data_IF_455095729131
#
_entry.id   IF_455095729131
#
_cell.length_a   1.000
_cell.length_b   1.000
_cell.length_c   1.000
_cell.angle_alpha   90.00
_cell.angle_beta   90.00
_cell.angle_gamma   90.00
#
_symmetry.space_group_name_H-M   'P 1'
#
loop_
_entity.id
_entity.type
_entity.pdbx_description
1 polymer ?
#
# COMPACT_ATOMS: atom_id res chain seq x y z
N UNK A 1 -57.60 -3.13 12.90
CA UNK A 1 -56.61 -2.60 12.42
C UNK A 1 -55.18 -3.33 13.22
N UNK A 2 -55.11 -3.55 14.51
CA UNK A 2 -53.75 -3.94 14.90
C UNK A 2 -52.99 -5.39 14.66
N UNK A 3 -54.14 -6.08 14.11
CA UNK A 3 -53.69 -7.61 13.63
C UNK A 3 -52.80 -7.15 12.18
N UNK A 4 -53.41 -6.74 11.39
CA UNK A 4 -53.11 -6.29 9.91
C UNK A 4 -51.49 -5.39 10.27
N UNK A 5 -51.57 -4.78 10.43
CA UNK A 5 -50.13 -3.79 10.93
C UNK A 5 -48.91 -4.42 11.25
N UNK A 6 -49.24 -5.89 12.54
CA UNK A 6 -48.41 -6.48 12.63
C UNK A 6 -47.53 -7.60 11.49
N UNK A 7 -48.97 -7.83 10.57
CA UNK A 7 -48.51 -9.02 9.59
C UNK A 7 -48.11 -8.14 8.55
N UNK A 8 -47.91 -6.98 8.48
CA UNK A 8 -46.84 -6.05 7.39
C UNK A 8 -45.72 -5.84 8.13
N UNK A 9 -45.23 -5.73 9.05
CA UNK A 9 -44.05 -5.19 10.04
C UNK A 9 -43.45 -7.11 9.96
N UNK A 10 -44.40 -8.12 10.08
CA UNK A 10 -43.39 -9.50 9.81
C UNK A 10 -43.09 -10.17 8.40
N UNK A 11 -43.91 -9.80 7.54
CA UNK A 11 -43.73 -9.65 5.67
C UNK A 11 -42.34 -9.01 5.48
N UNK A 12 -42.65 -7.74 6.09
CA UNK A 12 -41.27 -6.74 5.93
C UNK A 12 -39.92 -7.27 6.27
N UNK A 13 -40.23 -7.51 7.14
CA UNK A 13 -38.36 -8.53 8.06
C UNK A 13 -38.50 -9.33 7.15
N UNK A 14 -39.22 -10.55 7.11
CA UNK A 14 -39.17 -11.99 6.36
C UNK A 14 -38.23 -11.19 4.84
N UNK A 15 -38.80 -10.36 4.43
CA UNK A 15 -38.65 -9.84 2.85
C UNK A 15 -36.74 -9.19 2.89
N UNK A 16 -36.57 -8.79 4.31
CA UNK A 16 -35.00 -8.63 4.27
C UNK A 16 -34.62 -9.51 5.11
N UNK A 17 -34.34 -10.73 5.64
CA UNK A 17 -33.60 -11.59 5.87
C UNK A 17 -33.71 -12.56 4.73
N UNK A 18 -34.60 -12.50 3.70
CA UNK A 18 -34.24 -13.25 2.64
C UNK A 18 -34.13 -12.49 1.55
N UNK A 19 -33.45 -11.18 1.55
CA UNK A 19 -33.27 -10.90 0.32
C UNK A 19 -31.62 -11.28 -0.12
N UNK A 20 -31.21 -11.90 -1.63
CA UNK A 20 -30.30 -12.15 -2.00
C UNK A 20 -29.18 -11.25 -1.28
N UNK A 21 -27.95 -11.46 -1.62
CA UNK A 21 -26.96 -10.62 -1.20
C UNK A 21 -26.77 -9.86 -2.36
N UNK A 22 -27.03 -8.41 -1.85
CA UNK A 22 -26.66 -7.61 -3.33
C UNK A 22 -25.45 -7.21 -3.61
N UNK A 23 -25.13 -7.64 -4.76
CA UNK A 23 -23.99 -7.28 -5.77
C UNK A 23 -23.80 -6.36 -6.23
N UNK A 24 -23.39 -5.03 -5.36
CA UNK A 24 -23.10 -3.90 -5.49
C UNK A 24 -22.01 -3.36 -7.23
N UNK A 25 -22.37 -3.68 -8.25
CA UNK A 25 -21.16 -3.26 -9.08
C UNK A 25 -21.36 -1.52 -9.10
N UNK A 26 -19.65 -1.29 -8.25
CA UNK A 26 -19.63 0.33 -8.22
C UNK A 26 -18.87 1.06 -9.19
N UNK A 27 -19.73 1.55 -9.72
CA UNK A 27 -19.94 2.52 -11.02
C UNK A 27 -19.02 3.49 -11.39
N UNK A 28 -18.17 4.06 -10.30
CA UNK A 28 -17.50 5.22 -10.60
C UNK A 28 -16.14 4.84 -10.57
N UNK A 29 -16.12 6.11 -11.44
CA UNK A 29 -14.52 6.00 -11.61
C UNK A 29 -13.34 5.50 -11.16
N UNK A 30 -12.55 4.94 -11.52
CA UNK A 30 -11.58 4.07 -10.58
C UNK A 30 -10.57 5.29 -10.31
N UNK A 31 -10.39 5.91 -9.03
CA UNK A 31 -9.28 7.00 -8.86
C UNK A 31 -7.96 6.52 -8.91
N UNK A 32 -7.01 6.88 -9.74
CA UNK A 32 -5.50 6.16 -10.29
C UNK A 32 -4.76 7.19 -9.87
N UNK A 33 -4.84 6.89 -7.67
CA UNK A 33 -3.59 7.46 -7.33
C UNK A 33 -2.19 6.72 -6.93
N UNK A 34 -1.03 7.52 -7.45
CA UNK A 34 -0.25 6.98 -7.53
C UNK A 34 0.20 6.75 -5.63
N UNK A 35 0.35 5.45 -5.61
CA UNK A 35 1.00 4.64 -4.17
C UNK A 35 2.08 4.18 -4.28
N UNK A 36 3.20 4.25 -4.95
CA UNK A 36 4.21 3.63 -4.92
C UNK A 36 5.25 4.45 -4.19
N UNK A 37 6.31 3.94 -3.31
CA UNK A 37 7.05 4.62 -2.44
C UNK A 37 6.20 5.71 -0.83
N UNK A 38 4.62 5.74 -1.26
CA UNK A 38 4.38 6.74 -0.23
C UNK A 38 3.29 6.07 0.78
N UNK A 39 3.91 6.41 2.03
CA UNK A 39 3.19 6.70 3.57
C UNK A 39 1.89 6.76 3.82
N UNK A 40 1.06 6.09 4.13
CA UNK A 40 0.01 7.17 4.25
C UNK A 40 -0.01 7.47 5.68
N UNK A 41 -0.45 8.55 5.65
CA UNK A 41 -0.99 9.14 6.86
C UNK A 41 -1.79 8.64 8.06
N UNK A 42 -1.40 8.66 9.15
CA UNK A 42 -2.49 7.50 10.16
C UNK A 42 -3.41 8.67 10.52
N UNK A 43 -4.52 7.95 11.20
CA UNK A 43 -5.65 9.00 11.47
C UNK A 43 -5.32 9.82 12.35
N UNK A 44 -4.47 9.02 13.38
CA UNK A 44 -3.64 9.65 15.10
C UNK A 44 -2.59 10.36 14.72
N UNK A 45 -1.98 10.12 13.96
CA UNK A 45 -0.36 10.65 13.51
C UNK A 45 0.53 9.86 14.49
N UNK A 46 0.21 8.57 14.60
CA UNK A 46 0.76 8.18 15.56
C UNK A 46 2.41 6.94 14.79
N UNK A 47 2.21 7.10 13.56
CA UNK A 47 3.51 5.90 12.74
C UNK A 47 4.54 6.96 13.02
N UNK A 48 5.24 6.85 13.66
CA UNK A 48 7.31 7.19 13.20
C UNK A 48 7.76 6.67 11.98
N UNK A 49 7.70 7.97 11.40
CA UNK A 49 8.72 7.96 10.03
C UNK A 49 9.98 8.46 10.25
N UNK A 50 10.94 7.59 9.41
CA UNK A 50 11.95 7.89 8.83
C UNK A 50 12.14 8.85 8.22
N UNK A 51 13.37 9.84 8.12
CA UNK A 51 13.46 10.78 6.88
C UNK A 51 13.11 10.41 5.68
N UNK A 52 13.95 9.04 5.49
CA UNK A 52 13.57 8.11 3.85
C UNK A 52 12.48 7.82 3.59
N UNK A 53 11.48 7.04 4.78
CA UNK A 53 10.14 7.00 4.38
C UNK A 53 9.22 8.26 4.30
N UNK A 54 9.07 9.65 5.00
CA UNK A 54 8.51 10.43 4.35
C UNK A 54 8.90 11.29 3.20
N UNK A 55 10.42 11.41 2.34
CA UNK A 55 10.27 11.71 1.58
C UNK A 55 9.11 10.40 0.17
N UNK A 56 8.73 11.06 -0.61
CA UNK A 56 8.18 10.26 -2.10
C UNK A 56 9.26 10.20 -3.10
N UNK A 57 8.88 9.32 -3.50
CA UNK A 57 9.83 8.86 -4.98
C UNK A 57 10.36 10.32 -6.01
N UNK A 58 9.36 10.93 -6.23
CA UNK A 58 9.55 12.27 -7.26
C UNK A 58 10.79 13.20 -6.70
N UNK A 59 11.04 13.34 -5.55
CA UNK A 59 11.80 13.79 -4.16
C UNK A 59 13.12 13.27 -4.02
N UNK A 60 13.68 12.18 -4.86
CA UNK A 60 14.89 11.41 -4.97
C UNK A 60 15.95 12.37 -6.32
N UNK A 61 16.55 12.64 -5.12
CA UNK A 61 17.88 13.65 -5.75
C UNK A 61 17.65 15.00 -5.05
N UNK A 62 16.53 15.52 -4.93
CA UNK A 62 16.19 16.67 -4.34
C UNK A 62 16.30 16.92 -2.72
N UNK A 63 15.84 16.03 -1.66
CA UNK A 63 15.45 15.41 -0.59
C UNK A 63 16.41 14.65 0.07
N UNK A 64 16.13 13.69 -0.88
CA UNK A 64 16.98 12.31 -0.53
C UNK A 64 17.80 11.96 -1.89
N UNK A 65 18.76 11.30 -1.66
CA UNK A 65 19.85 10.82 -2.25
C UNK A 65 19.39 9.08 -2.78
N UNK A 66 20.26 8.57 -3.30
CA UNK A 66 20.12 7.00 -3.63
C UNK A 66 20.72 6.12 -2.34
N UNK A 67 19.99 5.08 -2.46
CA UNK A 67 20.56 4.19 -1.68
C UNK A 67 22.08 3.02 -1.75
N UNK A 68 22.34 3.48 -3.08
CA UNK A 68 23.23 2.76 -3.77
C UNK A 68 24.02 3.50 -5.19
N UNK A 69 25.18 3.44 -4.57
CA UNK A 69 26.28 4.46 -5.62
C UNK A 69 27.21 3.69 -6.57
N UNK A 70 26.65 2.97 -8.01
CA UNK A 70 27.62 2.40 -8.98
C UNK A 70 28.01 2.93 -10.36
N UNK A 71 28.55 2.41 -11.12
CA UNK A 71 29.22 3.08 -12.06
C UNK A 71 28.33 2.17 -13.27
N UNK A 72 27.79 1.59 -12.92
CA UNK A 72 26.66 0.12 -14.23
C UNK A 72 25.54 1.00 -14.88
N UNK A 73 25.32 1.90 -13.98
CA UNK A 73 24.15 2.95 -14.61
C UNK A 73 24.39 4.45 -15.69
N UNK A 74 25.83 4.62 -15.56
CA UNK A 74 25.73 5.70 -16.20
C UNK A 74 26.12 5.22 -17.89
N UNK A 75 25.60 6.21 -18.31
CA UNK A 75 26.16 5.74 -20.47
C UNK A 75 27.06 5.43 -20.70
N UNK A 76 27.25 3.90 -21.18
CA UNK A 76 28.34 3.22 -21.38
C UNK A 76 28.69 2.31 -20.14
N UNK A 77 27.76 2.31 -19.13
CA UNK A 77 28.24 1.29 -17.42
C UNK A 77 27.93 0.12 -18.15
N UNK A 78 28.65 -0.88 -17.87
CA UNK A 78 29.05 -2.20 -17.55
C UNK A 78 28.04 -2.64 -16.89
N UNK A 79 27.38 -4.06 -16.89
CA UNK A 79 26.76 -4.83 -15.67
C UNK A 79 25.35 -4.41 -15.01
N UNK A 80 24.81 -3.72 -15.48
CA UNK A 80 23.81 -3.12 -14.97
C UNK A 80 23.26 -3.91 -13.97
N UNK A 81 22.49 -5.54 -14.47
CA UNK A 81 21.76 -6.54 -13.82
C UNK A 81 22.78 -7.45 -12.59
N UNK A 82 23.66 -7.48 -12.74
CA UNK A 82 24.46 -7.92 -11.65
C UNK A 82 24.43 -6.60 -10.30
N UNK A 83 25.00 -5.64 -10.59
CA UNK A 83 25.47 -4.83 -9.12
C UNK A 83 23.97 -4.87 -8.54
N UNK A 84 22.63 -5.15 -9.38
CA UNK A 84 21.24 -4.67 -8.77
C UNK A 84 21.46 -6.34 -8.32
N UNK A 85 21.24 -7.36 -8.66
CA UNK A 85 21.18 -8.49 -7.73
C UNK A 85 22.48 -8.38 -7.00
N UNK A 86 23.54 -7.98 -6.81
CA UNK A 86 24.27 -7.90 -6.25
C UNK A 86 23.72 -7.08 -4.96
N UNK A 87 23.01 -5.78 -4.89
CA UNK A 87 22.32 -5.11 -4.35
C UNK A 87 21.42 -5.62 -3.51
N UNK A 88 20.50 -6.14 -3.73
CA UNK A 88 19.17 -6.93 -3.29
C UNK A 88 19.69 -8.01 -2.13
N UNK A 89 21.04 -9.38 -2.94
CA UNK A 89 21.21 -9.95 -2.13
C UNK A 89 21.52 -9.34 -0.86
N UNK A 90 22.77 -8.36 -1.06
CA UNK A 90 23.15 -7.61 0.34
C UNK A 90 22.45 -7.10 1.15
N UNK A 91 21.31 -6.85 0.70
CA UNK A 91 20.30 -5.81 1.61
C UNK A 91 19.31 -7.35 2.42
N UNK A 92 19.38 -7.96 1.58
CA UNK A 92 18.32 -9.66 2.36
C UNK A 92 19.41 -9.99 3.17
N UNK A 93 20.68 -9.87 2.66
CA UNK A 93 21.76 -10.93 3.71
C UNK A 93 21.97 -10.37 4.83
N UNK A 94 22.10 -8.52 4.92
CA UNK A 94 21.73 -7.84 6.16
C UNK A 94 21.27 -7.83 7.04
N UNK A 95 20.07 -7.91 6.55
CA UNK A 95 18.79 -7.59 7.66
C UNK A 95 18.33 -9.17 8.19
N UNK A 96 18.99 -10.27 7.10
CA UNK A 96 18.76 -11.76 7.58
C UNK A 96 19.65 -12.13 8.85
N UNK A 97 21.17 -11.46 8.64
CA UNK A 97 22.17 -11.57 9.66
C UNK A 97 21.62 -11.40 10.94
N UNK A 98 21.53 -9.93 10.78
CA UNK A 98 21.71 -9.09 11.66
C UNK A 98 19.97 -8.82 12.47
N UNK A 99 19.15 -9.45 12.74
CA UNK A 99 17.74 -9.77 12.93
C UNK A 99 17.10 -8.74 14.28
N UNK A 100 16.31 -7.66 13.96
CA UNK A 100 16.23 -7.16 14.54
C UNK A 100 16.46 -5.64 15.22
N UNK A 101 17.75 -5.64 14.36
CA UNK A 101 18.56 -4.46 14.64
C UNK A 101 18.63 -2.85 14.06
N UNK A 102 17.76 -3.58 12.63
CA UNK A 102 17.50 -2.40 12.14
C UNK A 102 15.44 -2.21 11.95
N UNK A 103 14.82 -2.88 12.82
CA UNK A 103 13.63 -2.50 12.57
C UNK A 103 12.99 -1.14 13.19
#
# INVERSE_FOLDING_TARGET
MAKLIRNNALFAKIIKEHAPPQCFIHTTTNLNKCQAGRYRISLRKDFPLTYEMANPPHQIAHRKAWNSWNTSNVDGGVRPAETAVEDLFIRKFITGTWHNLFE
#
